data_IF_201513116141
#
_entry.id   IF_201513116141
#
_cell.length_a   1.000
_cell.length_b   1.000
_cell.length_c   1.000
_cell.angle_alpha   90.00
_cell.angle_beta   90.00
_cell.angle_gamma   90.00
#
_symmetry.space_group_name_H-M   'P 1'
#
loop_
_entity.id
_entity.type
_entity.pdbx_description
1 polymer ?
#
# COMPACT_ATOMS: atom_id res chain seq x y z
N UNK A 1 2.84 3.53 -37.99
CA UNK A 1 2.56 2.87 -36.75
C UNK A 1 3.48 2.08 -36.34
N UNK A 2 4.49 2.64 -35.43
CA UNK A 2 5.32 2.08 -35.12
C UNK A 2 5.83 0.97 -34.09
N UNK A 3 4.72 -0.17 -34.89
CA UNK A 3 4.13 -1.34 -34.26
C UNK A 3 5.00 -2.21 -33.48
N UNK A 4 6.00 -2.48 -34.32
CA UNK A 4 7.71 -3.70 -33.77
C UNK A 4 8.98 -2.88 -33.69
N UNK A 5 9.19 -2.37 -33.06
CA UNK A 5 10.57 -1.73 -32.90
C UNK A 5 10.75 -2.01 -31.54
N UNK A 6 12.27 -2.42 -31.33
CA UNK A 6 12.75 -2.81 -30.00
C UNK A 6 14.30 -1.73 -29.93
N UNK A 7 13.76 -1.13 -28.74
CA UNK A 7 14.90 0.19 -27.80
C UNK A 7 16.17 -0.35 -27.76
N UNK A 8 16.90 -1.30 -27.76
CA UNK A 8 18.24 -1.89 -28.09
C UNK A 8 18.95 -2.09 -29.13
N UNK A 9 17.56 -2.50 -30.59
CA UNK A 9 18.51 -3.15 -31.56
C UNK A 9 18.75 -2.00 -32.39
N UNK A 10 17.44 -1.41 -32.59
CA UNK A 10 16.69 0.13 -33.40
C UNK A 10 17.56 1.39 -33.04
N UNK A 11 17.86 1.61 -31.96
CA UNK A 11 18.09 2.73 -31.19
C UNK A 11 19.12 2.78 -30.04
N UNK A 12 19.97 3.45 -30.53
CA UNK A 12 21.34 4.07 -29.45
C UNK A 12 21.43 5.64 -28.77
N UNK A 13 21.75 5.46 -27.74
CA UNK A 13 21.80 7.02 -26.98
C UNK A 13 22.36 8.03 -27.92
N UNK A 14 21.95 9.01 -27.95
CA UNK A 14 22.73 10.26 -28.87
C UNK A 14 23.53 11.11 -28.20
N UNK A 15 24.94 11.10 -28.88
CA UNK A 15 25.08 11.85 -28.12
C UNK A 15 25.50 13.31 -28.66
N UNK A 16 24.26 14.02 -27.40
CA UNK A 16 23.99 15.37 -27.42
C UNK A 16 23.48 16.27 -26.37
N UNK A 17 23.84 17.17 -26.02
CA UNK A 17 23.46 18.24 -24.89
C UNK A 17 23.92 17.88 -23.42
N UNK A 18 23.71 18.35 -22.71
CA UNK A 18 24.03 17.34 -21.02
C UNK A 18 23.02 16.26 -20.70
N UNK A 19 24.39 15.13 -20.25
CA UNK A 19 24.32 13.96 -19.96
C UNK A 19 24.09 13.25 -18.80
N UNK A 20 23.64 12.84 -18.58
CA UNK A 20 23.51 12.41 -16.95
C UNK A 20 23.52 11.09 -16.36
N UNK A 21 24.09 10.09 -16.03
CA UNK A 21 25.12 8.88 -15.90
C UNK A 21 24.60 8.12 -14.91
N UNK A 22 24.74 6.82 -15.32
CA UNK A 22 23.68 5.78 -14.80
C UNK A 22 24.39 5.90 -13.51
N UNK A 23 25.87 6.00 -13.32
CA UNK A 23 26.96 5.79 -11.93
C UNK A 23 27.88 7.03 -11.77
N UNK A 24 28.04 7.56 -10.77
CA UNK A 24 28.78 8.62 -9.94
C UNK A 24 29.44 8.32 -9.05
N UNK A 25 30.53 7.37 -9.85
CA UNK A 25 31.48 6.71 -8.93
C UNK A 25 31.21 5.56 -8.65
N UNK A 26 31.17 5.58 -7.11
CA UNK A 26 30.41 4.09 -6.33
C UNK A 26 28.93 3.64 -6.12
N UNK A 27 27.82 5.27 -6.58
CA UNK A 27 26.91 5.34 -6.40
C UNK A 27 26.57 4.87 -7.64
N UNK A 28 25.61 3.53 -7.84
CA UNK A 28 24.69 3.20 -9.11
C UNK A 28 23.40 4.25 -8.38
N UNK A 29 23.14 5.03 -9.69
CA UNK A 29 21.68 6.01 -9.80
C UNK A 29 20.38 5.19 -9.43
N UNK A 30 20.32 4.09 -10.62
CA UNK A 30 19.26 3.21 -10.78
C UNK A 30 19.18 2.26 -8.69
N UNK A 31 20.42 1.66 -7.99
CA UNK A 31 20.45 1.30 -7.07
C UNK A 31 19.42 2.04 -6.03
N UNK A 32 20.36 3.17 -6.46
CA UNK A 32 20.11 3.93 -5.01
C UNK A 32 18.59 4.45 -5.27
N UNK A 33 18.15 5.07 -6.06
CA UNK A 33 16.50 5.48 -6.74
C UNK A 33 15.76 4.18 -6.30
N UNK A 34 15.99 2.95 -6.28
CA UNK A 34 14.97 1.78 -6.51
C UNK A 34 15.28 1.41 -4.86
N UNK A 35 16.18 1.82 -3.94
CA UNK A 35 16.51 1.48 -2.47
C UNK A 35 15.51 2.69 -1.43
N UNK A 36 15.65 4.23 -2.24
CA UNK A 36 14.60 5.33 -1.83
C UNK A 36 13.49 4.93 -2.46
N UNK A 37 12.91 4.10 -3.46
CA UNK A 37 11.42 3.76 -3.51
C UNK A 37 11.15 2.78 -2.37
N UNK A 38 11.76 2.00 -1.90
CA UNK A 38 11.32 0.74 -0.96
C UNK A 38 11.36 1.81 0.75
N UNK A 39 12.45 2.68 0.74
CA UNK A 39 12.25 3.43 1.72
C UNK A 39 10.91 4.35 1.94
N UNK A 40 10.63 4.57 0.81
CA UNK A 40 9.33 5.39 0.88
C UNK A 40 8.14 4.59 0.81
N UNK A 41 8.24 3.49 0.53
CA UNK A 41 6.83 2.74 0.53
C UNK A 41 7.14 1.96 1.87
N UNK A 42 7.81 1.86 2.43
CA UNK A 42 7.79 1.23 3.66
C UNK A 42 7.41 2.73 4.96
N UNK A 43 7.85 4.13 4.48
CA UNK A 43 7.08 5.31 5.32
C UNK A 43 5.35 5.38 5.19
N UNK A 44 5.27 5.11 3.57
CA UNK A 44 4.05 5.42 3.32
C UNK A 44 2.88 4.25 4.20
N UNK A 45 3.93 2.92 4.19
CA UNK A 45 3.25 2.42 5.53
C UNK A 45 2.99 2.60 6.35
N UNK A 46 4.29 2.82 7.05
CA UNK A 46 3.69 3.73 8.68
C UNK A 46 3.20 4.91 8.82
N UNK A 47 3.07 5.59 8.12
CA UNK A 47 1.94 6.72 8.01
C UNK A 47 0.29 6.18 7.87
N UNK A 48 0.29 5.16 7.04
CA UNK A 48 -1.16 4.37 7.09
C UNK A 48 -1.54 3.59 8.30
N UNK A 49 -0.50 2.90 8.55
CA UNK A 49 -0.35 2.37 10.09
C UNK A 49 -0.85 2.94 11.02
N UNK A 50 0.07 4.05 11.33
CA UNK A 50 -0.22 5.53 12.34
C UNK A 50 -2.18 5.88 12.03
N UNK A 51 -2.18 6.01 10.65
CA UNK A 51 -3.18 6.35 10.58
C UNK A 51 -4.82 5.26 10.85
N UNK A 52 -4.54 4.31 10.75
CA UNK A 52 -5.71 3.37 10.67
C UNK A 52 -5.40 2.38 12.09
N UNK A 53 -4.36 3.23 13.62
CA UNK A 53 -4.17 2.83 14.51
C UNK A 53 -4.03 1.04 14.65
N UNK A 54 -3.01 0.87 13.77
CA UNK A 54 -2.29 -0.59 13.26
C UNK A 54 -0.95 -0.54 14.70
N UNK A 55 -0.46 -1.55 14.60
CA UNK A 55 0.92 -2.09 15.20
C UNK A 55 1.78 -1.79 14.75
N UNK A 56 2.68 -0.96 14.92
CA UNK A 56 3.88 -0.72 14.14
C UNK A 56 4.95 -1.86 13.97
N UNK A 57 4.90 -2.74 15.09
CA UNK A 57 5.62 -3.62 15.22
C UNK A 57 5.71 -4.77 14.04
N UNK A 58 4.05 -4.86 13.58
CA UNK A 58 3.28 -5.87 12.31
C UNK A 58 4.42 -5.28 11.18
N UNK A 59 4.35 -4.55 10.80
CA UNK A 59 5.23 -3.67 9.82
C UNK A 59 6.40 -3.83 9.99
N UNK A 60 7.19 -3.59 11.07
CA UNK A 60 8.63 -3.96 10.56
C UNK A 60 9.34 -5.30 11.04
N UNK A 61 8.03 -5.94 11.31
CA UNK A 61 8.11 -7.47 10.99
C UNK A 61 8.08 -7.43 9.44
N UNK A 62 7.00 -7.35 9.15
CA UNK A 62 7.07 -7.42 7.75
C UNK A 62 8.33 -6.72 6.58
N UNK A 63 8.71 -5.54 6.63
CA UNK A 63 9.32 -5.08 6.26
C UNK A 63 11.11 -6.18 6.73
N UNK A 64 11.29 -6.62 7.65
CA UNK A 64 12.56 -7.51 7.46
C UNK A 64 12.13 -8.72 7.05
N UNK A 65 11.11 -9.32 6.92
CA UNK A 65 11.22 -10.37 6.00
C UNK A 65 10.26 -10.93 4.78
N UNK A 66 9.57 -9.45 4.58
CA UNK A 66 8.75 -9.55 3.51
C UNK A 66 9.59 -9.13 1.94
N UNK A 67 10.60 -7.80 2.04
CA UNK A 67 11.72 -7.31 1.41
C UNK A 67 12.30 -8.25 1.07
N UNK A 68 13.39 -8.75 2.23
CA UNK A 68 14.55 -9.88 1.44
C UNK A 68 13.73 -11.04 0.71
N UNK A 69 12.89 -11.66 1.28
CA UNK A 69 12.29 -12.81 0.18
C UNK A 69 11.89 -12.24 -0.81
N UNK A 70 11.03 -10.94 -1.21
CA UNK A 70 10.87 -10.48 -2.49
C UNK A 70 12.52 -10.37 -3.37
N UNK A 71 13.37 -9.90 -3.10
CA UNK A 71 14.75 -9.78 -3.54
C UNK A 71 15.29 -11.18 -3.79
N UNK A 72 15.20 -12.29 -3.16
CA UNK A 72 15.16 -13.51 -2.95
C UNK A 72 14.62 -14.03 -3.76
N UNK A 73 13.63 -13.61 -4.30
CA UNK A 73 12.39 -14.59 -5.49
C UNK A 73 12.67 -13.64 -6.91
N UNK A 74 12.91 -12.29 -6.47
CA UNK A 74 13.49 -11.96 -7.58
C UNK A 74 14.65 -12.60 -8.25
N UNK A 75 15.57 -13.07 -7.84
CA UNK A 75 16.89 -13.70 -8.25
C UNK A 75 16.63 -14.87 -8.55
N UNK A 76 15.60 -15.33 -7.66
CA UNK A 76 15.62 -16.84 -7.90
C UNK A 76 14.75 -17.10 -9.38
N UNK A 77 14.05 -16.70 -9.76
CA UNK A 77 13.51 -16.73 -10.74
C UNK A 77 13.55 -15.81 -11.86
N UNK A 78 14.52 -14.79 -11.62
CA UNK A 78 15.12 -14.34 -12.59
C UNK A 78 16.74 -15.00 -13.71
N UNK A 79 17.08 -15.49 -12.57
CA UNK A 79 18.36 -16.58 -13.04
C UNK A 79 17.60 -18.16 -13.68
N UNK A 80 16.86 -18.18 -13.20
CA UNK A 80 15.89 -19.29 -13.47
C UNK A 80 15.19 -19.36 -15.20
N UNK A 81 14.92 -17.95 -15.33
CA UNK A 81 14.43 -18.18 -16.23
C UNK A 81 15.73 -17.45 -18.09
N UNK A 82 16.23 -17.38 -17.55
CA UNK A 82 17.35 -16.60 -18.33
C UNK A 82 18.06 -18.10 -19.03
N UNK A 83 17.77 -17.67 -20.44
CA UNK A 83 18.15 -18.92 -21.35
C UNK A 83 18.15 -20.52 -20.62
N UNK A 84 16.93 -21.15 -21.08
CA UNK A 84 16.90 -22.79 -20.45
C UNK A 84 17.67 -22.99 -19.16
N UNK A 85 18.14 -22.04 -18.42
CA UNK A 85 19.15 -22.16 -16.94
C UNK A 85 20.83 -21.88 -17.54
N UNK A 86 21.29 -21.85 -18.86
CA UNK A 86 21.87 -21.49 -19.09
C UNK A 86 23.30 -20.16 -18.46
N UNK A 87 22.23 -18.95 -18.06
CA UNK A 87 22.72 -17.78 -17.58
C UNK A 87 22.62 -17.79 -16.42
N UNK A 88 22.40 -18.95 -15.45
CA UNK A 88 22.79 -18.65 -14.28
C UNK A 88 24.23 -19.26 -14.24
N UNK A 89 24.93 -19.21 -15.09
CA UNK A 89 26.75 -19.23 -15.14
C UNK A 89 26.75 -21.01 -14.87
N UNK A 90 26.53 -21.92 -14.54
CA UNK A 90 26.26 -22.69 -14.37
C UNK A 90 26.26 -22.93 -12.63
N UNK A 91 25.59 -21.77 -11.90
CA UNK A 91 25.01 -21.33 -10.71
C UNK A 91 24.42 -22.52 -10.12
N UNK A 92 25.00 -23.23 -9.11
CA UNK A 92 24.56 -24.25 -8.30
C UNK A 92 23.31 -23.51 -7.69
N UNK A 93 22.35 -24.57 -7.37
CA UNK A 93 21.29 -24.17 -6.28
C UNK A 93 20.88 -22.95 -5.54
N UNK A 94 22.27 -22.39 -4.67
CA UNK A 94 22.23 -21.43 -4.08
C UNK A 94 22.68 -19.94 -4.89
N UNK A 95 23.08 -20.13 -5.59
CA UNK A 95 23.65 -19.26 -7.20
C UNK A 95 22.36 -18.51 -7.27
N UNK A 96 21.12 -19.22 -7.15
CA UNK A 96 19.98 -18.23 -7.99
C UNK A 96 19.38 -17.32 -7.02
N UNK A 97 19.63 -17.14 -5.69
CA UNK A 97 18.95 -16.57 -4.70
C UNK A 97 20.46 -15.71 -4.36
N UNK A 98 21.87 -15.22 -4.95
CA UNK A 98 22.47 -14.14 -5.53
C UNK A 98 21.95 -13.08 -6.17
N UNK A 99 20.74 -12.32 -5.75
CA UNK A 99 20.89 -11.16 -5.91
C UNK A 99 21.51 -9.93 -5.87
N UNK A 100 23.13 -10.57 -5.81
CA UNK A 100 24.16 -9.22 -5.97
C UNK A 100 24.67 -9.53 -7.59
N UNK A 101 23.77 -10.57 -8.15
CA UNK A 101 24.71 -10.77 -9.50
C UNK A 101 23.17 -10.85 -10.02
N UNK A 102 23.29 -9.85 -11.80
CA UNK A 102 22.06 -9.89 -12.54
C UNK A 102 21.52 -11.21 -12.60
N UNK A 103 20.22 -11.16 -13.43
CA UNK A 103 19.11 -11.88 -13.63
C UNK A 103 18.14 -11.45 -12.41
N UNK A 104 17.49 -10.76 -12.72
CA UNK A 104 16.63 -10.06 -11.35
C UNK A 104 14.87 -10.88 -12.13
N UNK A 105 14.18 -10.87 -11.79
CA UNK A 105 12.48 -11.25 -12.09
C UNK A 105 11.87 -10.43 -10.98
N UNK A 106 10.94 -9.29 -12.07
CA UNK A 106 9.93 -8.40 -11.43
C UNK A 106 8.65 -9.49 -10.83
N UNK A 107 8.36 -10.48 -11.92
CA UNK A 107 7.04 -11.30 -10.97
C UNK A 107 7.90 -12.72 -9.72
N UNK A 108 9.41 -12.52 -9.71
CA UNK A 108 9.84 -13.60 -8.86
C UNK A 108 9.50 -12.48 -7.21
N UNK A 109 10.01 -11.20 -7.60
CA UNK A 109 9.75 -10.72 -6.83
C UNK A 109 8.37 -10.16 -6.38
N UNK A 110 7.34 -10.47 -6.89
CA UNK A 110 5.78 -10.08 -6.77
C UNK A 110 5.15 -11.69 -5.93
N UNK A 111 5.50 -12.57 -6.93
CA UNK A 111 5.57 -13.89 -6.11
C UNK A 111 5.75 -14.26 -4.51
N UNK A 112 7.09 -14.14 -4.75
CA UNK A 112 7.48 -14.13 -3.48
C UNK A 112 6.99 -13.35 -2.10
N UNK A 113 6.87 -12.36 -2.24
CA UNK A 113 6.59 -11.01 -1.43
C UNK A 113 4.82 -11.36 -1.19
N UNK A 114 4.03 -11.57 -2.41
CA UNK A 114 2.62 -11.87 -1.85
C UNK A 114 2.65 -13.21 -0.75
N UNK A 115 2.89 -14.33 -1.51
CA UNK A 115 2.94 -15.98 -0.71
C UNK A 115 3.79 -14.98 0.60
N UNK A 116 4.53 -14.47 0.98
CA UNK A 116 5.37 -15.02 2.41
C UNK A 116 4.28 -13.70 3.36
N UNK A 117 3.97 -12.83 2.50
CA UNK A 117 3.07 -11.70 2.88
C UNK A 117 1.56 -12.48 3.42
N UNK A 118 0.82 -12.81 2.98
CA UNK A 118 -0.58 -13.85 2.62
C UNK A 118 -0.18 -14.53 3.96
N UNK A 119 0.53 -15.25 4.33
CA UNK A 119 0.87 -16.16 5.65
C UNK A 119 1.57 -14.95 6.50
N UNK A 120 2.27 -14.48 6.09
CA UNK A 120 2.32 -13.77 7.55
C UNK A 120 1.36 -13.00 8.22
N UNK A 121 0.48 -12.16 7.35
CA UNK A 121 -0.75 -11.55 8.06
C UNK A 121 -2.00 -12.05 8.14
N UNK A 122 -1.84 -13.34 7.59
CA UNK A 122 -2.73 -13.93 7.98
C UNK A 122 -2.83 -14.98 9.85
N UNK A 123 -1.58 -14.81 10.11
CA UNK A 123 -1.33 -15.30 11.71
C UNK A 123 -1.17 -13.97 12.63
N UNK A 124 -0.75 -13.11 12.09
CA UNK A 124 -1.06 -11.81 12.58
C UNK A 124 -2.93 -11.08 12.95
N UNK A 125 -2.80 -11.46 11.58
CA UNK A 125 -4.51 -10.78 12.15
C UNK A 125 -5.49 -11.80 12.99
N UNK A 126 -5.03 -12.83 12.87
CA UNK A 126 -5.81 -14.36 14.12
C UNK A 126 -5.28 -13.44 15.77
N UNK A 127 -4.13 -13.22 15.64
CA UNK A 127 -3.70 -12.73 16.87
C UNK A 127 -3.89 -11.52 17.12
N UNK A 128 -3.74 -10.26 16.21
CA UNK A 128 -4.19 -8.91 16.69
C UNK A 128 -5.47 -8.68 16.31
N UNK A 129 -6.69 -9.68 15.62
CA UNK A 129 -7.78 -9.58 15.44
C UNK A 129 -7.94 -8.44 14.31
N UNK A 130 -6.81 -8.04 13.64
CA UNK A 130 -7.11 -7.13 12.36
C UNK A 130 -7.53 -7.66 11.07
N UNK A 131 -8.54 -7.83 10.54
CA UNK A 131 -8.55 -8.21 8.88
C UNK A 131 -6.81 -7.59 8.61
N UNK A 132 -6.90 -9.21 7.42
CA UNK A 132 -6.33 -9.29 6.23
C UNK A 132 -6.33 -8.11 5.21
N UNK A 133 -7.14 -8.02 5.16
CA UNK A 133 -8.15 -6.53 3.92
C UNK A 133 -7.73 -5.30 4.97
N UNK A 134 -7.10 -4.89 5.69
CA UNK A 134 -7.02 -4.02 6.46
C UNK A 134 -5.54 -3.70 6.53
N UNK A 135 -4.76 -4.62 6.77
CA UNK A 135 -3.48 -4.54 6.37
C UNK A 135 -3.31 -4.32 4.75
N UNK A 136 -3.92 -5.45 3.76
CA UNK A 136 -3.66 -5.11 2.70
C UNK A 136 -4.08 -3.54 1.82
N UNK A 137 -4.77 -2.85 2.80
CA UNK A 137 -5.15 -1.43 2.06
C UNK A 137 -4.51 -0.56 2.94
N UNK A 138 -3.84 -1.03 4.10
CA UNK A 138 -2.20 -0.19 4.46
C UNK A 138 -1.08 -0.05 3.74
N UNK A 139 -1.02 -1.17 3.19
CA UNK A 139 0.39 -2.10 2.37
C UNK A 139 0.05 -1.23 0.50
N UNK A 140 -0.25 -2.05 0.22
CA UNK A 140 -0.35 -2.70 -1.38
C UNK A 140 -0.43 -1.00 -1.80
N UNK A 141 -1.20 0.32 -1.87
CA UNK A 141 -1.40 1.59 -2.68
C UNK A 141 -0.02 2.33 -2.39
N UNK A 142 0.68 1.84 -1.15
CA UNK A 142 1.99 2.33 -0.84
C UNK A 142 3.26 2.18 -2.02
N UNK A 143 2.68 0.74 -2.44
CA UNK A 143 4.01 0.14 -3.91
C UNK A 143 3.61 1.38 -5.08
N UNK A 144 2.62 1.95 -5.05
CA UNK A 144 3.17 3.18 -5.76
C UNK A 144 4.15 4.26 -5.41
N UNK A 145 4.86 4.35 -4.39
CA UNK A 145 5.50 5.90 -4.08
C UNK A 145 6.68 4.94 -3.78
N UNK A 146 7.11 3.54 -4.11
CA UNK A 146 8.12 3.03 -4.27
C UNK A 146 8.59 3.09 -6.04
N UNK A 147 7.29 2.83 -6.91
CA UNK A 147 7.64 3.27 -8.35
C UNK A 147 7.68 4.90 -8.90
N UNK A 148 7.16 5.04 -8.17
CA UNK A 148 7.27 6.68 -8.50
C UNK A 148 8.44 7.18 -8.30
N UNK A 149 9.18 6.69 -7.48
CA UNK A 149 10.48 6.98 -7.52
C UNK A 149 11.53 6.11 -8.51
N UNK A 150 11.30 4.46 -8.12
CA UNK A 150 11.64 3.46 -9.22
C UNK A 150 11.95 4.00 -10.93
N UNK A 151 10.76 4.85 -11.44
CA UNK A 151 11.02 5.09 -12.73
C UNK A 151 12.05 6.32 -12.91
N UNK A 152 12.56 7.01 -12.08
CA UNK A 152 13.25 8.27 -12.37
C UNK A 152 15.10 7.46 -12.44
N UNK A 153 14.92 6.14 -11.74
CA UNK A 153 16.38 5.30 -12.02
C UNK A 153 16.06 5.23 -13.15
N UNK A 154 14.98 4.09 -14.50
CA UNK A 154 14.96 4.02 -15.06
C UNK A 154 15.62 5.07 -16.19
N UNK A 155 15.15 6.58 -15.83
CA UNK A 155 15.36 7.80 -16.74
C UNK A 155 17.09 8.15 -16.71
N UNK A 156 17.76 7.88 -15.10
CA UNK A 156 19.34 7.54 -15.41
C UNK A 156 19.84 6.96 -16.12
N UNK A 157 19.40 5.23 -16.14
CA UNK A 157 19.72 4.20 -17.02
C UNK A 157 19.62 4.23 -18.13
N UNK A 158 18.78 5.77 -18.73
CA UNK A 158 18.27 5.96 -20.32
C UNK A 158 17.85 4.73 -20.90
N UNK A 159 16.37 4.11 -20.12
CA UNK A 159 15.26 2.51 -20.54
C UNK A 159 14.18 2.88 -20.43
N UNK A 160 13.38 2.28 -21.46
CA UNK A 160 12.17 2.42 -21.06
C UNK A 160 11.45 3.62 -21.47
N UNK A 161 12.11 4.47 -22.29
CA UNK A 161 10.99 5.61 -22.75
C UNK A 161 10.75 5.34 -23.81
N UNK A 162 9.56 6.01 -24.49
CA UNK A 162 8.61 5.58 -25.84
C UNK A 162 8.67 5.88 -26.46
N UNK A 163 7.78 5.80 -27.41
CA UNK A 163 7.85 6.19 -28.80
C UNK A 163 8.65 7.24 -29.45
N UNK A 164 9.22 7.85 -30.70
CA UNK A 164 10.42 8.86 -30.93
C UNK A 164 8.75 9.74 -31.39
N UNK A 165 8.90 11.04 -30.76
CA UNK A 165 8.21 12.36 -30.83
C UNK A 165 8.35 12.49 -32.39
N UNK A 166 9.58 13.33 -32.51
CA UNK A 166 10.10 13.97 -33.28
C UNK A 166 11.92 13.89 -33.31
N UNK A 167 11.98 15.24 -34.42
CA UNK A 167 13.70 15.31 -34.80
C UNK A 167 14.09 16.40 -32.98
N UNK A 168 15.03 15.98 -32.99
CA UNK A 168 15.95 16.52 -31.96
C UNK A 168 16.32 18.25 -32.01
N UNK A 169 16.62 18.18 -33.61
CA UNK A 169 16.88 19.64 -34.41
C UNK A 169 15.63 20.83 -33.92
N UNK A 170 14.17 19.98 -34.04
CA UNK A 170 13.58 20.35 -33.74
C UNK A 170 12.90 20.80 -32.09
N UNK A 171 13.59 22.36 -32.10
CA UNK A 171 13.02 22.91 -30.35
C UNK A 171 11.81 23.03 -30.10
N UNK A 172 10.65 23.06 -31.25
CA UNK A 172 9.32 22.81 -30.71
C UNK A 172 9.26 21.65 -29.85
N UNK A 173 9.49 20.30 -30.61
CA UNK A 173 9.47 19.13 -29.80
C UNK A 173 9.64 19.28 -28.10
N UNK A 174 8.94 18.60 -27.42
CA UNK A 174 8.84 18.67 -26.04
C UNK A 174 9.47 19.56 -25.46
N UNK A 175 8.95 20.87 -25.59
CA UNK A 175 10.14 22.61 -25.41
C UNK A 175 8.99 22.71 -23.61
N UNK A 176 8.40 22.12 -23.26
CA UNK A 176 7.71 22.50 -22.41
C UNK A 176 8.78 21.23 -20.80
N UNK A 177 9.95 20.56 -21.56
CA UNK A 177 10.44 19.78 -20.81
C UNK A 177 11.84 20.54 -20.61
N UNK A 178 12.24 20.80 -19.09
CA UNK A 178 13.67 20.75 -18.93
C UNK A 178 14.77 20.99 -20.27
N UNK A 179 15.80 21.50 -20.80
CA UNK A 179 16.68 21.04 -21.52
C UNK A 179 17.50 19.82 -21.32
N UNK A 180 17.51 19.72 -20.19
CA UNK A 180 18.35 18.40 -18.87
C UNK A 180 17.81 17.33 -19.52
N UNK A 181 16.31 17.18 -19.10
CA UNK A 181 15.47 16.17 -19.70
C UNK A 181 15.15 15.92 -21.26
N UNK A 182 15.00 16.69 -21.96
CA UNK A 182 14.81 16.48 -23.35
C UNK A 182 16.06 15.97 -23.90
N UNK A 183 17.17 16.25 -23.39
CA UNK A 183 19.07 15.90 -24.08
C UNK A 183 18.91 14.82 -23.38
N UNK A 184 18.50 13.55 -22.39
CA UNK A 184 18.78 12.31 -21.92
C UNK A 184 17.65 11.48 -22.90
N UNK A 185 17.02 12.46 -23.37
CA UNK A 185 15.74 11.40 -23.89
C UNK A 185 16.23 11.32 -25.23
N UNK A 186 17.45 11.68 -26.37
CA UNK A 186 17.56 11.73 -27.69
C UNK A 186 18.11 10.42 -27.80
N UNK A 187 17.64 9.86 -28.84
CA UNK A 187 18.71 8.41 -29.41
C UNK A 187 18.46 8.65 -30.90
N UNK A 188 19.18 8.06 -31.13
CA UNK A 188 19.81 7.85 -32.72
C UNK A 188 19.14 6.48 -33.22
N UNK A 189 18.29 6.88 -34.61
CA UNK A 189 17.88 5.68 -34.91
C UNK A 189 18.90 5.10 -35.65
N UNK A 190 19.12 3.66 -35.60
CA UNK A 190 19.83 2.82 -36.81
C UNK A 190 18.77 1.51 -37.48
N UNK A 191 17.92 1.63 -37.76
CA UNK A 191 17.10 1.13 -38.43
C UNK A 191 17.07 1.04 -40.18
N UNK A 192 16.16 0.73 -40.97
CA UNK A 192 16.06 0.80 -42.05
C UNK A 192 14.74 2.26 -42.13
N UNK A 193 14.58 2.93 -42.81
CA UNK A 193 13.85 4.21 -43.31
C UNK A 193 12.69 3.41 -43.66
N UNK A 194 11.82 3.85 -42.62
CA UNK A 194 10.38 3.48 -42.43
C UNK A 194 9.71 4.30 -42.06
N UNK A 195 8.32 4.42 -42.08
CA UNK A 195 6.97 5.20 -41.10
C UNK A 195 7.43 6.61 -40.87
N UNK A 196 8.52 6.89 -41.49
CA UNK A 196 8.92 8.52 -41.69
C UNK A 196 10.51 8.50 -40.34
N UNK A 197 11.15 7.55 -39.93
CA UNK A 197 12.18 7.37 -39.10
C UNK A 197 13.47 7.50 -40.57
N UNK A 198 14.28 8.19 -40.48
CA UNK A 198 15.61 8.48 -41.14
C UNK A 198 16.88 7.77 -40.28
N UNK A 199 17.35 6.67 -40.70
CA UNK A 199 18.28 6.29 -40.20
C UNK A 199 19.34 6.99 -40.07
N UNK A 200 20.21 7.54 -39.08
CA UNK A 200 21.54 8.33 -38.49
C UNK A 200 20.89 9.65 -38.11
N UNK A 201 19.74 9.57 -37.75
CA UNK A 201 19.07 10.98 -37.05
C UNK A 201 18.49 10.57 -35.81
N UNK A 202 18.59 11.35 -34.97
CA UNK A 202 18.30 11.75 -33.70
C UNK A 202 16.80 12.56 -32.85
N UNK A 203 16.05 11.87 -32.73
CA UNK A 203 14.55 12.00 -31.98
C UNK A 203 14.65 11.81 -31.10
N UNK A 204 13.49 12.90 -30.49
CA UNK A 204 13.37 13.23 -28.79
C UNK A 204 12.37 11.74 -28.63
N UNK A 205 12.60 11.02 -27.21
CA UNK A 205 11.65 9.87 -27.04
C UNK A 205 11.28 10.63 -26.35
N UNK A 206 9.72 9.99 -26.05
CA UNK A 206 8.35 10.16 -25.08
C UNK A 206 8.79 9.82 -23.23
N UNK A 207 8.66 11.19 -22.91
CA UNK A 207 9.04 10.89 -21.83
C UNK A 207 8.16 9.68 -20.34
N UNK A 208 7.97 8.31 -21.30
CA UNK A 208 7.22 7.31 -20.17
C UNK A 208 7.39 7.22 -18.94
N UNK A 209 8.69 7.28 -18.41
CA UNK A 209 9.20 7.38 -17.05
C UNK A 209 8.23 8.66 -16.31
N UNK A 210 8.39 10.03 -16.46
CA UNK A 210 7.58 10.70 -16.21
C UNK A 210 6.43 10.62 -15.84
N UNK A 211 5.48 10.71 -17.20
CA UNK A 211 4.34 10.11 -16.99
C UNK A 211 4.10 9.11 -16.26
N UNK A 212 4.22 7.93 -15.91
CA UNK A 212 4.29 6.99 -15.05
C UNK A 212 4.44 7.45 -13.94
N UNK A 213 5.52 8.01 -12.94
CA UNK A 213 5.55 8.54 -12.05
C UNK A 213 4.85 9.12 -11.05
N UNK A 214 4.14 10.40 -12.59
CA UNK A 214 2.97 11.31 -12.34
C UNK A 214 1.84 10.68 -11.68
N UNK A 215 1.84 9.94 -13.05
CA UNK A 215 0.19 8.73 -12.75
C UNK A 215 0.47 8.40 -10.99
N UNK A 216 1.07 7.26 -10.91
CA UNK A 216 1.46 6.47 -10.05
C UNK A 216 1.07 7.53 -8.68
N UNK A 217 2.24 9.02 -8.57
CA UNK A 217 1.86 9.53 -7.50
C UNK A 217 0.10 9.45 -7.66
N UNK A 218 -0.23 10.33 -8.45
CA UNK A 218 -1.91 10.86 -8.54
C UNK A 218 -2.59 9.62 -8.10
N UNK A 219 -2.85 8.86 -8.41
CA UNK A 219 -3.12 7.32 -8.00
C UNK A 219 -3.00 7.15 -6.21
N UNK A 220 -1.90 7.02 -6.22
CA UNK A 220 -1.70 6.65 -4.62
C UNK A 220 -2.24 8.58 -3.78
N UNK A 221 -2.22 9.56 -4.39
CA UNK A 221 -3.29 10.00 -3.61
C UNK A 221 -4.69 9.86 -3.03
N UNK A 222 -4.93 9.63 -4.94
CA UNK A 222 -6.68 9.26 -5.14
C UNK A 222 -6.67 7.87 -3.64
N UNK A 223 -6.11 7.29 -4.06
CA UNK A 223 -6.12 6.04 -3.13
C UNK A 223 -6.64 6.40 -1.69
N UNK A 224 -5.37 6.78 -0.84
CA UNK A 224 -5.21 7.05 0.42
C UNK A 224 -5.49 8.13 1.24
N UNK A 225 -5.36 9.43 -0.33
CA UNK A 225 -6.05 10.51 0.38
C UNK A 225 -8.02 10.79 0.20
N UNK A 226 -8.26 9.95 -0.68
CA UNK A 226 -10.09 10.50 -1.11
C UNK A 226 -10.53 9.45 -0.99
N UNK A 227 -10.01 8.39 -1.61
CA UNK A 227 -10.91 7.28 -1.20
C UNK A 227 -11.49 6.54 -0.07
N UNK A 228 -10.78 6.52 1.11
CA UNK A 228 -11.20 6.49 2.41
C UNK A 228 -12.54 7.46 3.03
N UNK A 229 -12.54 8.52 2.35
CA UNK A 229 -13.28 9.73 2.80
C UNK A 229 -14.55 9.81 2.34
N UNK A 230 -14.20 9.93 0.46
CA UNK A 230 -15.54 9.60 -0.38
C UNK A 230 -17.14 9.37 0.71
N UNK A 231 -17.01 7.85 1.30
CA UNK A 231 -18.14 8.01 2.30
C UNK A 231 -18.46 9.19 3.25
N UNK A 232 -18.02 9.51 4.13
CA UNK A 232 -17.92 10.50 4.82
C UNK A 232 -18.16 11.44 4.40
N UNK A 233 -17.69 12.21 3.11
CA UNK A 233 -18.22 13.51 2.55
C UNK A 233 -19.94 12.99 1.94
N UNK A 234 -20.30 12.22 1.45
CA UNK A 234 -21.34 12.12 1.22
C UNK A 234 -22.26 11.49 2.15
N UNK A 235 -22.19 10.69 2.98
CA UNK A 235 -22.82 10.35 4.27
C UNK A 235 -23.57 11.13 4.68
N UNK A 236 -24.64 10.46 5.96
CA UNK A 236 -24.56 11.66 6.98
C UNK A 236 -23.80 11.85 8.14
N UNK A 237 -23.41 12.94 8.38
CA UNK A 237 -22.61 13.97 9.45
C UNK A 237 -23.22 13.59 10.95
N UNK A 238 -22.22 13.00 11.83
CA UNK A 238 -22.27 12.94 13.09
C UNK A 238 -22.94 13.98 13.72
N UNK A 239 -22.80 14.88 13.76
CA UNK A 239 -22.66 16.25 14.56
C UNK A 239 -24.41 16.96 13.87
N UNK A 240 -24.37 16.38 12.59
CA UNK A 240 -26.24 16.56 12.43
C UNK A 240 -26.99 15.47 12.84
N UNK A 241 -26.38 14.47 13.08
CA UNK A 241 -27.46 13.18 13.77
C UNK A 241 -27.51 13.32 15.39
N UNK A 242 -26.84 13.35 16.23
CA UNK A 242 -26.74 13.98 17.33
C UNK A 242 -25.76 15.22 17.38
N UNK A 243 -26.17 16.29 17.74
CA UNK A 243 -25.64 17.67 17.70
C UNK A 243 -25.01 17.49 19.31
N UNK A 244 -25.65 17.29 20.10
CA UNK A 244 -25.38 17.17 22.07
C UNK A 244 -24.13 15.98 21.95
N UNK A 245 -24.01 15.34 21.14
CA UNK A 245 -22.81 13.93 21.58
C UNK A 245 -21.46 14.93 20.26
N UNK A 246 -21.94 15.24 19.77
CA UNK A 246 -21.00 15.35 18.50
C UNK A 246 -20.77 16.74 18.17
N UNK A 247 -20.03 17.45 18.79
CA UNK A 247 -19.38 19.13 18.67
C UNK A 247 -17.75 18.87 18.32
N UNK A 248 -17.42 19.84 17.80
CA UNK A 248 -15.99 20.05 16.97
C UNK A 248 -16.01 21.86 17.05
N UNK A 249 -14.82 22.23 17.49
CA UNK A 249 -14.48 23.50 16.83
C UNK A 249 -13.30 23.26 15.47
N UNK A 250 -13.44 24.00 14.86
CA UNK A 250 -12.35 24.11 13.46
C UNK A 250 -11.51 24.80 13.72
N UNK A 251 -11.73 25.99 14.37
CA UNK A 251 -9.94 26.67 14.83
C UNK A 251 -9.40 25.59 15.63
N UNK A 252 -9.67 25.26 16.68
CA UNK A 252 -8.97 24.15 17.06
C UNK A 252 -8.51 22.70 16.52
N UNK A 253 -9.33 22.53 15.17
CA UNK A 253 -8.95 21.17 14.51
C UNK A 253 -7.97 21.70 13.62
N UNK A 254 -7.88 22.98 12.94
CA UNK A 254 -6.87 23.50 12.16
C UNK A 254 -5.60 23.84 13.03
N UNK A 255 -5.48 24.08 14.12
CA UNK A 255 -4.48 24.02 15.19
C UNK A 255 -3.73 23.39 15.42
N UNK A 256 -4.82 22.09 15.81
CA UNK A 256 -4.37 20.75 16.47
C UNK A 256 -3.43 20.15 15.29
N UNK A 257 -3.79 20.36 14.16
CA UNK A 257 -2.91 19.73 12.71
C UNK A 257 -1.46 20.36 12.72
N UNK A 258 -1.11 21.51 13.30
CA UNK A 258 0.43 22.08 13.19
C UNK A 258 0.99 21.75 14.61
N UNK A 259 -0.21 22.15 15.70
CA UNK A 259 0.55 22.40 17.06
C UNK A 259 0.73 20.79 17.89
N UNK A 260 -0.03 19.74 17.36
CA UNK A 260 -0.54 18.74 18.09
C UNK A 260 -0.61 18.95 19.74
N UNK A 261 -1.44 19.65 19.73
CA UNK A 261 -1.72 20.10 21.48
C UNK A 261 -3.15 19.54 21.72
N UNK A 262 -2.92 18.57 22.77
CA UNK A 262 -4.66 18.18 23.06
C UNK A 262 -5.19 18.91 23.90
N UNK A 263 -6.19 19.47 23.82
CA UNK A 263 -7.69 20.32 24.79
C UNK A 263 -8.32 19.42 25.23
N UNK A 264 -8.42 19.10 26.80
CA UNK A 264 -9.79 18.08 26.79
C UNK A 264 -11.32 18.72 26.51
N UNK A 265 -11.22 19.89 26.59
CA UNK A 265 -12.57 20.05 26.88
C UNK A 265 -12.71 20.43 24.94
N UNK A 266 -11.86 20.19 24.09
CA UNK A 266 -12.31 20.20 22.71
C UNK A 266 -11.72 18.73 21.80
N UNK A 267 -12.95 18.84 20.89
CA UNK A 267 -12.82 17.90 19.90
C UNK A 267 -11.92 18.37 18.40
N UNK A 268 -11.68 17.52 17.80
CA UNK A 268 -11.23 17.78 15.92
C UNK A 268 -12.45 17.43 15.19
N UNK A 269 -12.31 18.07 14.27
CA UNK A 269 -13.21 17.30 13.33
C UNK A 269 -12.94 15.58 12.86
N UNK A 270 -11.66 15.14 12.96
CA UNK A 270 -11.24 13.73 13.33
C UNK A 270 -11.40 13.36 14.25
N UNK A 271 -11.48 13.41 15.62
CA UNK A 271 -12.10 13.10 16.87
C UNK A 271 -13.29 12.38 16.78
N UNK A 272 -14.24 12.94 16.13
CA UNK A 272 -15.59 13.62 16.32
C UNK A 272 -16.29 12.38 14.99
N UNK A 273 -15.66 12.25 13.93
CA UNK A 273 -15.91 10.50 13.21
C UNK A 273 -14.96 9.30 13.76
N UNK A 274 -14.11 9.55 14.07
CA UNK A 274 -13.61 8.25 14.45
C UNK A 274 -14.37 8.07 16.26
N UNK A 275 -14.79 8.97 17.00
CA UNK A 275 -16.07 8.55 18.24
C UNK A 275 -16.91 8.03 17.17
N UNK A 276 -17.48 8.46 16.60
CA UNK A 276 -18.84 8.60 15.66
C UNK A 276 -19.06 6.85 15.32
N UNK A 277 -17.70 6.58 14.80
CA UNK A 277 -17.63 5.38 13.63
C UNK A 277 -16.49 4.14 14.27
N UNK A 278 -15.88 4.42 14.91
CA UNK A 278 -14.72 3.60 15.56
C UNK A 278 -14.97 3.35 17.27
N UNK A 279 -15.73 4.31 18.32
CA UNK A 279 -15.79 4.08 19.58
C UNK A 279 -17.09 4.08 19.93
N UNK A 280 -17.90 4.37 18.87
CA UNK A 280 -19.45 3.93 19.19
C UNK A 280 -20.21 2.59 19.66
N UNK A 281 -19.73 2.45 20.86
CA UNK A 281 -20.22 0.67 21.71
C UNK A 281 -21.20 0.68 22.14
N UNK A 282 -22.53 0.99 22.17
CA UNK A 282 -23.48 0.45 23.36
C UNK A 282 -23.38 -1.17 23.23
N UNK A 283 -23.42 -1.17 24.73
CA UNK A 283 -23.90 -2.36 25.80
C UNK A 283 -25.07 -3.25 24.99
N UNK A 284 -26.18 -1.98 25.36
CA UNK A 284 -27.33 -2.79 24.86
C UNK A 284 -27.52 -3.29 23.28
N UNK A 285 -26.69 -2.63 22.44
CA UNK A 285 -26.62 -3.37 20.62
C UNK A 285 -26.20 -4.67 20.89
N UNK A 286 -24.69 -4.87 21.90
CA UNK A 286 -24.47 -6.26 21.71
C UNK A 286 -25.42 -7.13 22.37
N UNK A 287 -26.06 -6.79 22.93
CA UNK A 287 -27.06 -8.01 23.88
C UNK A 287 -28.35 -8.11 22.53
N UNK A 288 -28.80 -7.01 21.93
CA UNK A 288 -29.90 -7.39 21.22
C UNK A 288 -29.50 -8.50 19.79
N UNK A 289 -28.36 -8.26 19.63
CA UNK A 289 -27.07 -8.89 17.94
C UNK A 289 -27.43 -10.35 18.56
N UNK A 290 -27.18 -10.63 20.24
CA UNK A 290 -26.90 -11.85 20.95
C UNK A 290 -28.29 -12.65 20.52
N UNK A 291 -29.72 -11.95 21.06
CA UNK A 291 -30.62 -12.37 21.18
C UNK A 291 -31.24 -12.47 19.41
N UNK A 292 -30.83 -11.05 18.44
CA UNK A 292 -31.11 -11.68 16.90
C UNK A 292 -30.28 -12.76 16.51
N UNK A 293 -29.38 -13.29 16.41
CA UNK A 293 -28.57 -14.16 15.95
C UNK A 293 -28.83 -15.35 16.00
N UNK A 294 -29.67 -15.83 17.13
CA UNK A 294 -30.05 -16.98 17.81
C UNK A 294 -30.83 -17.51 17.19
N UNK A 295 -32.22 -16.55 16.43
CA UNK A 295 -33.34 -16.21 15.50
C UNK A 295 -33.29 -16.94 14.38
N UNK A 296 -31.41 -16.49 14.09
CA UNK A 296 -31.66 -16.87 12.68
C UNK A 296 -31.17 -18.47 12.37
N UNK A 297 -32.32 -19.13 11.77
CA UNK A 297 -32.10 -20.72 11.73
C UNK A 297 -32.54 -20.34 10.03
N UNK A 298 -31.67 -21.05 9.39
CA UNK A 298 -31.44 -21.49 7.80
C UNK A 298 -30.73 -22.40 7.55
N UNK A 299 -31.71 -23.19 6.97
CA UNK A 299 -30.22 -24.41 6.33
C UNK A 299 -29.16 -24.05 5.22
N UNK A 300 -29.35 -23.04 4.29
CA UNK A 300 -28.59 -22.53 3.51
C UNK A 300 -27.13 -22.15 4.52
N UNK A 301 -26.38 -22.45 4.74
CA UNK A 301 -25.24 -21.59 5.26
C UNK A 301 -24.81 -20.40 4.26
N UNK A 302 -24.56 -20.54 3.42
CA UNK A 302 -24.55 -19.19 3.03
C UNK A 302 -25.34 -17.41 2.95
N UNK A 303 -26.95 -17.95 3.19
CA UNK A 303 -28.29 -17.21 3.43
C UNK A 303 -27.86 -16.96 5.07
N UNK A 304 -27.53 -18.01 5.74
CA UNK A 304 -27.28 -17.91 6.82
C UNK A 304 -26.17 -16.79 7.57
N UNK A 305 -25.21 -16.97 6.66
CA UNK A 305 -23.64 -15.97 6.99
C UNK A 305 -24.12 -14.66 6.71
N UNK A 306 -24.83 -14.50 5.24
CA UNK A 306 -25.10 -13.33 5.05
C UNK A 306 -25.99 -12.75 5.94
N UNK A 307 -27.19 -13.50 6.24
CA UNK A 307 -27.98 -12.72 7.63
C UNK A 307 -26.91 -12.05 9.05
N UNK A 308 -26.80 -12.79 9.17
CA UNK A 308 -26.07 -13.28 10.02
C UNK A 308 -24.43 -11.73 10.39
N UNK A 309 -24.21 -11.32 9.22
CA UNK A 309 -23.25 -10.07 8.98
C UNK A 309 -24.11 -9.07 8.86
N UNK A 310 -25.40 -9.34 7.87
CA UNK A 310 -25.89 -8.03 7.88
C UNK A 310 -26.12 -7.42 9.25
N UNK A 311 -26.90 -7.66 10.15
CA UNK A 311 -27.31 -8.14 11.67
C UNK A 311 -25.72 -7.25 11.92
N UNK A 312 -24.94 -7.91 11.67
CA UNK A 312 -23.48 -7.49 12.46
C UNK A 312 -22.96 -6.38 12.13
N UNK A 313 -23.43 -5.73 11.06
CA UNK A 313 -23.32 -4.41 10.11
C UNK A 313 -24.09 -3.86 10.80
N UNK A 314 -25.43 -4.18 11.12
CA UNK A 314 -26.19 -2.83 11.47
C UNK A 314 -26.09 -2.54 12.65
N UNK A 315 -25.90 -3.61 13.63
CA UNK A 315 -25.84 -3.11 15.33
C UNK A 315 -24.07 -2.73 15.21
N UNK A 316 -23.44 -2.68 14.68
CA UNK A 316 -22.14 -1.55 14.98
C UNK A 316 -22.03 -0.36 14.29
N UNK A 317 -23.40 0.24 13.25
CA UNK A 317 -23.50 0.72 12.28
C UNK A 317 -25.03 1.32 12.90
N UNK A 318 -25.67 1.62 13.96
CA UNK A 318 -27.18 1.98 13.95
C UNK A 318 -27.31 3.40 13.05
N UNK A 319 -26.78 4.21 13.19
CA UNK A 319 -26.84 5.81 12.39
C UNK A 319 -26.36 5.28 10.66
N UNK A 320 -26.16 4.57 10.61
CA UNK A 320 -25.95 4.12 9.00
C UNK A 320 -24.87 5.37 7.90
N UNK A 321 -24.04 5.51 9.30
CA UNK A 321 -23.19 6.82 8.31
C UNK A 321 -22.36 5.98 7.33
N UNK A 322 -22.18 6.29 6.15
CA UNK A 322 -21.59 5.46 5.03
C UNK A 322 -19.75 5.73 5.20
N UNK A 323 -19.18 4.84 4.98
CA UNK A 323 -18.03 4.23 5.64
C UNK A 323 -17.51 3.28 4.06
N UNK A 324 -16.16 4.21 3.96
CA UNK A 324 -15.70 3.26 2.91
C UNK A 324 -14.95 1.84 3.28
N UNK A 325 -15.35 0.59 3.18
CA UNK A 325 -15.02 -0.72 3.66
C UNK A 325 -13.99 -0.93 3.06
N UNK A 326 -13.25 -2.02 3.89
CA UNK A 326 -11.29 -1.92 4.10
C UNK A 326 -11.37 -3.30 2.45
N UNK A 327 -10.54 -3.28 2.07
CA UNK A 327 -10.55 -4.08 0.58
C UNK A 327 -10.29 -2.91 -0.81
N UNK A 328 -11.34 -1.85 -0.31
CA UNK A 328 -11.69 -0.74 -1.67
C UNK A 328 -10.30 -0.16 -1.85
N UNK A 329 -9.53 0.47 -1.05
CA UNK A 329 -8.06 0.86 -1.27
C UNK A 329 -7.21 -0.44 -2.10
N UNK A 330 -7.27 -1.22 -1.73
CA UNK A 330 -6.18 -2.82 -2.11
C UNK A 330 -6.62 -2.92 -3.85
N UNK A 331 -8.23 -2.75 -3.96
CA UNK A 331 -8.95 -3.14 -5.33
C UNK A 331 -8.55 -1.70 -6.36
N UNK A 332 -8.60 -0.61 -5.24
CA UNK A 332 -8.07 0.89 -6.06
C UNK A 332 -6.88 0.85 -6.30
N UNK A 333 -6.19 0.12 -5.81
CA UNK A 333 -3.95 0.71 -6.11
C UNK A 333 -4.26 -0.65 -7.76
N UNK A 334 -5.01 -2.38 -7.15
CA UNK A 334 -5.19 -2.85 -8.49
C UNK A 334 -5.15 -2.28 -10.13
N UNK A 335 -6.62 -1.71 -9.63
CA UNK A 335 -7.21 -1.09 -10.64
C UNK A 335 -6.39 0.10 -11.37
N UNK A 336 -6.09 1.16 -10.43
CA UNK A 336 -4.75 2.24 -10.82
C UNK A 336 -3.76 2.09 -11.85
N UNK A 337 -3.37 0.74 -11.11
CA UNK A 337 -1.53 0.52 -11.89
C UNK A 337 -2.42 -0.13 -12.76
N UNK A 338 -2.57 -1.19 -12.95
CA UNK A 338 -3.08 -1.66 -14.38
C UNK A 338 -3.34 -0.58 -15.08
N UNK A 339 -4.31 0.15 -15.05
CA UNK A 339 -5.07 1.25 -15.60
C UNK A 339 -3.73 2.03 -16.07
N UNK A 340 -2.95 2.84 -15.92
CA UNK A 340 -1.97 3.11 -16.27
C UNK A 340 -0.56 2.64 -16.89
N UNK A 341 -0.62 0.86 -16.54
CA UNK A 341 0.05 0.50 -17.32
C UNK A 341 -0.72 -0.35 -18.47
N UNK A 342 -1.77 -0.20 -19.03
CA UNK A 342 -2.40 -0.41 -19.96
C UNK A 342 -2.32 1.00 -20.70
N UNK A 343 -2.47 2.05 -20.57
CA UNK A 343 -2.61 3.19 -21.49
C UNK A 343 -0.82 3.28 -21.48
N UNK A 344 0.27 3.36 -20.86
CA UNK A 344 1.52 3.67 -21.44
C UNK A 344 2.15 2.12 -21.99
N UNK A 345 1.35 1.41 -22.27
CA UNK A 345 1.90 -0.11 -22.71
C UNK A 345 1.62 -0.12 -24.23
N UNK A 346 0.73 1.28 -24.96
CA UNK A 346 0.60 1.51 -26.37
C UNK A 346 1.73 2.00 -26.74
N UNK A 347 2.47 2.66 -26.16
CA UNK A 347 3.93 3.57 -26.31
C UNK A 347 4.73 2.61 -25.90
N UNK A 348 5.21 1.58 -25.15
CA UNK A 348 6.08 1.08 -24.82
C UNK A 348 7.00 0.51 -26.27
N UNK A 349 7.74 -0.26 -26.42
CA UNK A 349 8.67 -1.04 -27.27
C UNK A 349 8.63 -2.66 -26.70
N UNK A 350 8.34 -3.28 -27.87
CA UNK A 350 8.42 -5.12 -28.00
C UNK A 350 8.83 -5.62 -26.65
N UNK A 351 10.28 -5.30 -26.66
CA UNK A 351 10.87 -5.85 -25.45
C UNK A 351 10.41 -5.56 -23.93
N UNK A 352 9.61 -4.46 -23.86
CA UNK A 352 9.37 -3.81 -22.71
C UNK A 352 7.99 -4.18 -22.23
N UNK A 353 7.21 -4.69 -22.99
CA UNK A 353 5.82 -5.26 -22.57
C UNK A 353 5.89 -6.44 -21.38
N UNK A 354 4.71 -6.23 -20.54
CA UNK A 354 4.77 -7.04 -19.93
C UNK A 354 4.32 -8.49 -20.43
N UNK A 355 3.99 -8.69 -21.38
CA UNK A 355 4.44 -9.69 -22.28
C UNK A 355 5.51 -9.48 -23.40
N UNK A 356 6.64 -9.84 -23.49
CA UNK A 356 7.39 -9.33 -24.28
C UNK A 356 6.90 -9.94 -25.96
N UNK A 357 7.10 -9.30 -26.67
CA UNK A 357 6.99 -9.41 -28.38
C UNK A 357 5.17 -9.77 -28.33
N UNK A 358 4.31 -9.11 -27.32
CA UNK A 358 2.78 -10.45 -27.61
C UNK A 358 2.43 -9.00 -27.16
N UNK A 359 1.90 -7.64 -27.65
CA UNK A 359 1.18 -6.32 -27.33
C UNK A 359 -0.50 -6.76 -27.06
N UNK A 360 -1.08 -7.56 -28.04
CA UNK A 360 -2.34 -7.82 -27.90
C UNK A 360 -2.83 -8.97 -26.63
N UNK A 361 -1.70 -9.92 -25.95
CA UNK A 361 -2.13 -10.73 -24.98
C UNK A 361 -1.45 -9.95 -23.62
N UNK A 362 -0.92 -9.29 -23.63
CA UNK A 362 0.31 -8.02 -22.52
C UNK A 362 -1.40 -7.25 -22.60
N UNK A 363 -1.75 -6.70 -23.72
CA UNK A 363 -3.07 -5.36 -23.28
C UNK A 363 -4.14 -6.26 -22.42
N UNK A 364 -4.20 -7.57 -23.39
CA UNK A 364 -5.81 -8.13 -23.02
C UNK A 364 -5.51 -8.69 -21.50
N UNK A 365 -4.50 -9.27 -20.66
CA UNK A 365 -3.58 -9.93 -19.21
C UNK A 365 -4.04 -8.22 -18.86
N UNK A 366 -3.41 -7.18 -19.36
CA UNK A 366 -3.79 -5.74 -18.33
C UNK A 366 -5.22 -5.50 -17.93
N UNK A 367 -5.73 -5.49 -18.95
CA UNK A 367 -7.03 -5.00 -19.31
C UNK A 367 -7.71 -6.05 -17.96
N UNK A 368 -7.49 -7.41 -17.74
CA UNK A 368 -8.42 -8.58 -17.52
C UNK A 368 -8.37 -8.01 -15.67
N UNK A 369 -7.13 -8.15 -16.07
CA UNK A 369 -6.09 -7.74 -14.28
C UNK A 369 -6.58 -6.56 -13.65
N UNK A 370 -6.75 -5.23 -14.37
CA UNK A 370 -7.76 -3.78 -14.19
C UNK A 370 -9.30 -4.01 -14.10
N UNK A 371 -9.62 -4.68 -14.49
CA UNK A 371 -11.34 -5.07 -14.51
C UNK A 371 -11.31 -5.94 -12.99
N UNK A 372 -10.29 -6.85 -12.54
CA UNK A 372 -10.64 -7.40 -11.38
C UNK A 372 -10.60 -6.38 -10.15
N UNK A 373 -9.35 -5.72 -10.44
CA UNK A 373 -9.16 -4.44 -9.46
C UNK A 373 -10.92 -4.13 -8.87
N UNK A 374 -11.52 -3.47 -10.46
CA UNK A 374 -13.10 -2.92 -9.84
C UNK A 374 -13.78 -4.20 -9.50
N UNK A 375 -13.79 -5.35 -9.71
CA UNK A 375 -14.47 -6.40 -9.28
C UNK A 375 -14.15 -6.42 -7.76
N UNK A 376 -13.03 -6.69 -7.76
CA UNK A 376 -12.82 -6.55 -5.81
C UNK A 376 -13.07 -5.25 -4.84
N UNK A 377 -13.11 -4.36 -5.59
CA UNK A 377 -13.75 -2.71 -5.09
C UNK A 377 -14.84 -3.10 -4.69
N UNK A 378 -15.95 -3.12 -5.64
CA UNK A 378 -17.27 -3.80 -5.75
C UNK A 378 -17.77 -4.81 -4.66
N UNK A 379 -16.99 -5.75 -4.29
CA UNK A 379 -17.40 -6.61 -3.78
C UNK A 379 -16.93 -6.51 -2.42
N UNK A 380 -15.87 -5.90 -2.17
CA UNK A 380 -15.03 -5.17 -0.68
C UNK A 380 -16.74 -3.72 -0.14
N UNK A 381 -16.99 -3.02 -1.16
CA UNK A 381 -17.47 -2.44 -0.80
C UNK A 381 -19.07 -3.03 -0.36
N UNK A 382 -19.82 -3.87 -1.16
CA UNK A 382 -20.71 -4.44 -1.18
C UNK A 382 -21.46 -5.68 -1.13
N UNK A 383 -20.49 -6.60 -1.25
CA UNK A 383 -20.94 -8.46 -0.68
C UNK A 383 -20.12 -8.60 0.39
N UNK A 384 -19.14 -8.88 0.48
CA UNK A 384 -18.04 -9.51 1.25
C UNK A 384 -18.04 -9.00 2.77
N UNK A 385 -18.50 -7.50 2.94
CA UNK A 385 -18.46 -7.73 4.71
C UNK A 385 -19.80 -8.44 5.39
N UNK A 386 -20.82 -8.75 4.53
CA UNK A 386 -21.65 -9.16 4.99
C UNK A 386 -21.71 -10.74 5.06
N UNK A 387 -20.45 -11.49 4.27
CA UNK A 387 -20.68 -13.06 4.20
C UNK A 387 -18.95 -13.03 4.98
N UNK A 388 -18.24 -12.25 5.22
CA UNK A 388 -16.74 -12.30 6.24
C UNK A 388 -16.56 -11.68 7.26
N UNK A 389 -17.21 -10.76 7.42
CA UNK A 389 -16.98 -10.08 9.21
C UNK A 389 -17.43 -10.40 10.37
N UNK A 390 -16.38 -10.71 10.92
CA UNK A 390 -16.66 -11.37 12.31
C UNK A 390 -16.60 -10.55 13.56
N UNK A 391 -17.38 -10.90 14.64
CA UNK A 391 -17.49 -10.26 15.72
C UNK A 391 -15.42 -9.84 16.07
N UNK A 392 -15.54 -8.84 17.56
CA UNK A 392 -14.22 -8.78 17.84
C UNK A 392 -12.73 -8.68 16.74
N UNK A 393 -13.37 -8.90 15.94
CA UNK A 393 -12.30 -8.03 14.44
C UNK A 393 -12.50 -6.72 14.26
N UNK A 394 -11.10 -6.11 13.75
CA UNK A 394 -10.71 -5.09 13.08
C UNK A 394 -11.08 -5.05 11.54
N UNK A 395 -12.03 -3.93 11.09
CA UNK A 395 -11.84 -3.50 9.60
C UNK A 395 -11.73 -2.46 9.54
N UNK A 396 -12.63 -1.58 8.69
CA UNK A 396 -13.54 -0.37 9.12
C UNK A 396 -13.61 0.67 10.18
N UNK A 397 -14.28 -0.45 11.47
CA UNK A 397 -14.69 -0.13 12.79
C UNK A 397 -14.15 -0.94 12.95
N UNK A 398 -14.21 -1.22 14.89
CA UNK A 398 -13.68 -2.16 15.34
C UNK A 398 -15.25 -2.76 15.80
N UNK A 399 -14.97 -3.98 15.22
CA UNK A 399 -16.75 -4.64 15.85
C UNK A 399 -17.02 -5.40 17.12
N UNK A 400 -17.97 -5.81 17.66
CA UNK A 400 -17.83 -5.49 19.21
C UNK A 400 -17.15 -6.72 19.45
N UNK A 401 -16.89 -7.62 20.35
CA UNK A 401 -16.50 -8.65 21.22
C UNK A 401 -18.12 -9.77 21.76
N UNK A 402 -17.72 -10.47 21.37
CA UNK A 402 -19.16 -11.71 22.20
C UNK A 402 -17.85 -12.60 22.84
N UNK A 403 -18.61 -12.51 23.96
CA UNK A 403 -18.18 -13.45 25.09
C UNK A 403 -19.36 -14.69 25.11
N UNK A 404 -18.70 -15.65 24.09
CA UNK A 404 -19.55 -16.81 23.80
C UNK A 404 -19.49 -17.69 25.58
N UNK A 405 -20.30 -18.20 26.00
CA UNK A 405 -20.94 -18.63 27.19
C UNK A 405 -20.64 -20.33 25.77
N UNK A 406 -20.26 -21.02 26.12
CA UNK A 406 -19.83 -22.30 25.95
C UNK A 406 -19.00 -22.94 25.16
N UNK A 407 -17.90 -23.24 25.76
CA UNK A 407 -17.09 -24.21 25.07
C UNK A 407 -15.21 -23.91 25.62
N UNK A 408 -14.80 -23.39 26.79
CA UNK A 408 -13.99 -23.36 27.65
C UNK A 408 -13.82 -21.48 27.80
N UNK A 409 -14.20 -21.32 29.32
CA UNK A 409 -13.29 -19.87 29.51
C UNK A 409 -11.83 -19.93 29.41
N UNK A 410 -11.79 -19.59 28.35
CA UNK A 410 -10.28 -18.95 28.52
C UNK A 410 -10.85 -17.53 29.68
N UNK A 411 -10.96 -18.06 30.95
CA UNK A 411 -10.26 -16.96 31.77
C UNK A 411 -9.17 -16.07 31.19
N UNK A 412 -9.23 -15.24 30.20
CA UNK A 412 -8.23 -14.17 30.75
C UNK A 412 -8.88 -13.49 31.69
N UNK A 413 -8.31 -14.32 32.88
CA UNK A 413 -7.89 -13.09 34.32
C UNK A 413 -6.98 -12.13 33.36
N UNK A 414 -7.49 -10.56 33.29
CA UNK A 414 -7.12 -9.90 33.60
C UNK A 414 -5.96 -9.85 34.39
N UNK A 415 -4.63 -10.05 33.57
CA UNK A 415 -3.70 -9.72 34.89
C UNK A 415 -3.98 -8.78 35.72
N UNK A 416 -4.18 -8.82 36.56
CA UNK A 416 -4.10 -7.25 37.97
C UNK A 416 -3.18 -6.72 36.85
N UNK A 417 -3.40 -5.36 36.62
CA UNK A 417 -2.38 -4.60 36.13
C UNK A 417 -0.81 -4.70 37.38
N UNK A 418 -0.22 -5.66 36.97
CA UNK A 418 0.91 -6.10 37.71
C UNK A 418 1.47 -5.21 37.94
N UNK A 419 2.01 -4.02 37.88
CA UNK A 419 2.56 -2.69 37.02
C UNK A 419 2.04 -2.13 38.24
N UNK A 420 0.83 -1.90 38.92
CA UNK A 420 0.23 -0.77 39.74
C UNK A 420 0.57 -1.52 40.61
N UNK A 421 0.30 -2.51 41.92
CA UNK A 421 0.41 -2.89 42.43
C UNK A 421 1.80 -3.50 42.70
N UNK A 422 2.72 -3.68 41.81
CA UNK A 422 4.45 -3.62 41.78
C UNK A 422 4.67 -2.08 42.54
N UNK A 423 4.18 -1.07 41.61
CA UNK A 423 4.68 0.33 41.98
C UNK A 423 4.39 0.50 43.15
N UNK A 424 2.56 0.64 43.80
CA UNK A 424 2.37 0.77 45.23
C UNK A 424 3.55 0.20 46.00
N UNK A 425 3.89 -1.32 45.77
CA UNK A 425 4.99 -1.49 46.75
C UNK A 425 6.44 -1.51 46.67
N UNK A 426 6.67 -0.81 45.41
CA UNK A 426 8.08 -0.11 45.64
C UNK A 426 7.47 1.17 46.05
N UNK A 427 6.56 2.36 46.33
CA UNK A 427 6.23 3.46 46.76
C UNK A 427 6.16 3.17 48.50
N UNK A 428 5.71 1.82 48.88
CA UNK A 428 5.60 1.97 50.32
C UNK A 428 6.76 1.73 51.03
N UNK A 429 7.50 0.77 50.21
CA UNK A 429 9.16 0.19 50.41
C UNK A 429 9.88 1.78 50.27
N UNK A 430 9.53 2.28 49.46
CA UNK A 430 10.56 4.04 49.74
C UNK A 430 10.22 4.86 50.46
N UNK A 431 8.65 4.50 51.24
CA UNK A 431 8.17 5.65 51.90
C UNK A 431 9.14 5.53 53.65
N UNK A 432 8.87 3.82 53.88
CA UNK A 432 9.19 3.37 55.26
C UNK A 432 10.89 3.58 54.87
N UNK A 433 11.30 3.28 54.23
CA UNK A 433 13.00 3.52 53.97
C UNK A 433 13.32 5.15 54.42
N UNK A 434 12.68 5.90 53.71
CA UNK A 434 12.57 7.23 54.42
C UNK A 434 12.32 7.81 55.84
N UNK A 435 11.42 6.72 56.33
CA UNK A 435 10.77 7.06 57.86
C UNK A 435 11.82 7.23 58.31
N UNK A 436 12.37 5.23 58.47
CA UNK A 436 13.27 4.65 59.12
C UNK A 436 14.96 5.92 58.93
N UNK A 437 15.11 6.52 57.68
CA UNK A 437 16.27 7.31 57.69
C UNK A 437 16.03 8.50 58.53
N UNK A 438 14.61 9.03 58.81
CA UNK A 438 14.02 10.38 59.46
C UNK A 438 14.74 9.81 60.67
N UNK A 439 13.73 8.99 61.39
CA UNK A 439 13.80 8.83 62.55
C UNK A 439 15.32 8.40 62.90
N UNK A 440 16.03 7.90 61.98
CA UNK A 440 17.49 7.52 62.35
C UNK A 440 18.35 9.12 62.64
N UNK A 441 17.79 10.07 61.64
CA UNK A 441 18.03 11.19 61.88
C UNK A 441 18.03 12.12 63.28
N UNK A 442 17.21 12.46 63.72
CA UNK A 442 16.14 12.71 64.80
C UNK A 442 16.61 12.28 65.95
N UNK A 443 17.30 10.77 66.60
CA UNK A 443 17.86 10.12 67.38
C UNK A 443 19.94 10.53 67.60
N UNK A 444 20.23 11.32 66.18
CA UNK A 444 21.51 11.92 66.24
C UNK A 444 21.46 13.51 67.04
#
# INVERSE_FOLDING_TARGET
MLTNWIQGNDWHEANVGSRVYPDYGIVHIYALTMTLGVILSILGCAVQFYRKKLNFRELWIAAIIVVPVGLFGASFFGKLNAENGNNAGGAGFFGLFAFWKPGMSIHGAILGTVIVGLIMFNFVSKKSKVSIWVYADAIAPNVLLGQVIGRWGNFFNHEIFGKPVGLYEDSSVMSWLPKVIRDNMAFTYSGSDTNGLINGQVYVMHPIFLYESLALLLSWILITLIIPFIGRWIGKKPWKVNPDKYQFDLKYSFRNFFTRKVEPDKKTYWEVWDEATISNFDEKQKDRYIEDVTKINNKNSIIRRFKKGKLLLDTNNPNKYMLTRCGVEFGGYFLAWNLIRFILELDRPDDHLFIMYQKTLSLTLIGLTAFSGLVIMFLAQFLLPYVFRKPGYIYEQKYFIINSVNGKKLEVKEKPIIKNQLEDLKFQKVKEKLAKQLEKKNKK
#
